data_IF_492979898457
#
_entry.id   IF_492979898457
#
_cell.length_a   1.000
_cell.length_b   1.000
_cell.length_c   1.000
_cell.angle_alpha   90.00
_cell.angle_beta   90.00
_cell.angle_gamma   90.00
#
_symmetry.space_group_name_H-M   'P 1'
#
loop_
_entity.id
_entity.type
_entity.pdbx_description
1 polymer ?
#
# COMPACT_ATOMS: atom_id res chain seq x y z
N UNK A 1 -12.61 -0.26 -20.13
CA UNK A 1 -12.00 0.11 -19.48
C UNK A 1 -10.52 0.04 -19.89
N UNK A 2 -9.74 1.01 -20.57
CA UNK A 2 -8.35 0.82 -20.81
C UNK A 2 -7.63 1.38 -19.41
N UNK A 3 -6.86 0.43 -18.65
CA UNK A 3 -5.98 0.40 -17.60
C UNK A 3 -4.81 1.25 -17.38
N UNK A 4 -4.62 1.28 -18.70
CA UNK A 4 -3.30 2.29 -18.97
C UNK A 4 -3.34 3.50 -19.23
N UNK A 5 -4.63 3.89 -19.97
CA UNK A 5 -5.01 5.74 -20.29
C UNK A 5 -5.15 6.19 -18.77
N UNK A 6 -5.59 4.96 -18.40
CA UNK A 6 -6.34 5.86 -16.58
C UNK A 6 -5.08 5.42 -15.76
N UNK A 7 -4.54 5.10 -15.42
CA UNK A 7 -2.77 5.15 -14.79
C UNK A 7 -1.72 6.41 -15.57
N UNK A 8 -1.79 6.71 -16.66
CA UNK A 8 -1.53 8.16 -17.14
C UNK A 8 -2.07 9.15 -16.88
N UNK A 9 -3.24 9.41 -16.54
CA UNK A 9 -3.82 10.45 -16.41
C UNK A 9 -4.00 10.89 -15.05
N UNK A 10 -3.66 10.01 -13.91
CA UNK A 10 -3.44 9.98 -12.54
C UNK A 10 -1.73 10.06 -11.89
N UNK A 11 -1.01 10.48 -13.45
CA UNK A 11 0.47 9.82 -12.53
C UNK A 11 0.68 11.04 -11.84
N UNK A 12 0.20 12.29 -12.28
CA UNK A 12 1.26 13.50 -11.42
C UNK A 12 0.65 13.09 -9.76
N UNK A 13 -1.00 13.02 -9.65
CA UNK A 13 -1.82 12.58 -8.40
C UNK A 13 -0.73 11.66 -7.77
N UNK A 14 -0.23 10.43 -7.96
CA UNK A 14 0.29 9.54 -7.86
C UNK A 14 1.68 10.00 -7.08
N UNK A 15 2.32 10.98 -7.75
CA UNK A 15 3.36 10.95 -7.22
C UNK A 15 3.15 12.33 -5.74
N UNK A 16 2.38 13.06 -6.27
CA UNK A 16 1.54 13.91 -5.18
C UNK A 16 1.21 12.79 -3.97
N UNK A 17 0.93 11.87 -3.85
CA UNK A 17 0.00 10.87 -2.82
C UNK A 17 1.60 10.39 -2.21
N UNK A 18 2.40 9.93 -3.28
CA UNK A 18 3.90 9.34 -2.75
C UNK A 18 4.85 10.52 -1.93
N UNK A 19 5.03 11.95 -2.56
CA UNK A 19 5.39 13.14 -1.57
C UNK A 19 5.29 13.50 -0.37
N UNK A 20 3.39 13.48 -0.16
CA UNK A 20 2.76 13.65 0.93
C UNK A 20 3.54 12.25 2.34
N UNK A 21 3.13 11.49 1.73
CA UNK A 21 3.77 10.40 2.69
C UNK A 21 4.99 9.88 3.01
N UNK A 22 5.81 9.85 2.28
CA UNK A 22 7.36 10.65 2.06
C UNK A 22 7.87 11.56 3.23
N UNK A 23 7.37 12.68 3.53
CA UNK A 23 7.61 13.40 4.50
C UNK A 23 6.86 13.42 5.72
N UNK A 24 6.26 12.21 6.08
CA UNK A 24 5.26 11.88 7.44
C UNK A 24 5.35 10.57 7.62
N UNK A 25 7.51 9.88 7.27
CA UNK A 25 7.11 8.76 7.92
C UNK A 25 6.90 8.24 9.05
N UNK A 26 6.06 7.12 9.33
CA UNK A 26 5.82 6.48 10.43
C UNK A 26 6.36 4.99 10.88
N UNK A 27 6.66 5.11 11.69
CA UNK A 27 7.49 3.35 11.80
C UNK A 27 6.20 2.39 12.59
N UNK A 28 6.21 1.10 12.63
CA UNK A 28 5.30 0.04 12.68
C UNK A 28 4.31 0.06 14.11
N UNK A 29 3.30 -0.25 13.70
CA UNK A 29 2.24 0.03 14.48
C UNK A 29 1.60 1.56 15.26
N UNK A 30 2.63 2.80 14.41
CA UNK A 30 2.37 4.60 15.00
C UNK A 30 2.13 5.23 13.32
N UNK A 31 1.27 4.50 12.68
CA UNK A 31 1.15 4.80 11.12
C UNK A 31 -0.10 5.89 11.75
N UNK A 32 -0.49 6.90 12.27
CA UNK A 32 -1.46 7.41 12.82
C UNK A 32 -1.72 8.12 11.06
N UNK A 33 -0.78 9.36 10.77
CA UNK A 33 -0.64 10.05 10.05
C UNK A 33 -0.86 9.38 8.71
N UNK A 34 -0.09 8.38 8.65
CA UNK A 34 -0.47 7.62 7.14
C UNK A 34 -2.12 7.25 6.85
N UNK A 35 -2.76 6.42 8.54
CA UNK A 35 -3.84 5.80 8.23
C UNK A 35 -4.63 7.18 7.75
N UNK A 36 -4.71 8.39 8.67
CA UNK A 36 -5.38 9.29 8.27
C UNK A 36 -5.33 9.89 7.02
N UNK A 37 -4.19 10.23 6.44
CA UNK A 37 -3.93 10.44 5.24
C UNK A 37 -4.99 9.36 4.07
N UNK A 38 -4.59 7.91 3.93
CA UNK A 38 -5.38 7.44 3.69
C UNK A 38 -7.23 6.99 3.84
N UNK A 39 -7.79 7.10 5.23
CA UNK A 39 -8.71 7.48 5.34
C UNK A 39 -9.53 8.69 4.53
N UNK A 40 -8.67 10.06 4.48
CA UNK A 40 -9.20 11.16 3.80
C UNK A 40 -9.76 10.95 2.11
N UNK A 41 -8.97 10.28 1.69
CA UNK A 41 -8.81 9.92 0.38
C UNK A 41 -10.08 8.91 0.35
N UNK A 42 -10.11 7.36 1.04
CA UNK A 42 -11.34 7.10 0.76
C UNK A 42 -12.17 7.84 1.14
N UNK A 43 -12.91 8.63 2.34
CA UNK A 43 -13.78 9.11 2.18
C UNK A 43 -14.24 9.94 1.10
N UNK A 44 -12.92 10.89 0.65
CA UNK A 44 -13.72 11.34 -0.51
C UNK A 44 -13.96 10.64 -1.87
N UNK A 45 -13.32 10.26 -1.79
CA UNK A 45 -13.97 8.78 -3.00
C UNK A 45 -14.84 8.40 -2.67
N UNK A 46 -15.88 8.32 -1.74
CA UNK A 46 -17.03 7.49 -1.30
C UNK A 46 -16.38 5.62 -0.90
N UNK A 47 -15.38 5.39 -0.71
CA UNK A 47 -15.11 4.13 -0.42
C UNK A 47 -15.18 3.86 0.89
N UNK A 48 -16.44 2.48 0.87
CA UNK A 48 -16.04 1.97 2.29
C UNK A 48 -15.13 1.67 2.73
N UNK A 49 -14.70 1.37 3.97
CA UNK A 49 -13.15 1.18 4.94
C UNK A 49 -13.95 0.57 6.53
N UNK A 50 -12.82 -0.25 6.85
CA UNK A 50 -13.00 -0.64 8.41
C UNK A 50 -10.90 -0.34 8.80
N UNK A 51 -11.07 0.58 9.99
CA UNK A 51 -9.49 0.34 10.66
C UNK A 51 -9.94 -0.26 11.54
N UNK A 52 -8.78 -0.66 11.55
CA UNK A 52 -8.18 -1.80 12.82
C UNK A 52 -7.00 -1.15 13.87
N UNK A 53 -6.97 -1.61 15.32
CA UNK A 53 -6.41 -0.93 16.19
C UNK A 53 -5.15 -1.83 16.31
N UNK A 54 -4.25 -1.52 16.85
CA UNK A 54 -3.38 0.11 16.67
C UNK A 54 -3.69 0.51 15.38
N UNK A 55 -3.07 -0.27 14.30
CA UNK A 55 -3.02 0.47 12.73
C UNK A 55 -3.57 -0.64 11.98
N UNK A 56 -3.63 -0.24 10.60
CA UNK A 56 -4.45 -0.84 9.79
C UNK A 56 -5.62 -0.28 8.87
N UNK A 57 -5.85 -0.94 7.64
CA UNK A 57 -7.06 -0.02 7.24
C UNK A 57 -7.37 -1.33 5.81
N UNK A 58 -8.56 -1.60 5.77
CA UNK A 58 -8.99 -2.34 4.50
C UNK A 58 -9.98 -1.99 3.79
N UNK A 59 -10.12 -1.45 2.93
CA UNK A 59 -10.96 -0.88 2.05
C UNK A 59 -11.72 -1.85 0.99
N UNK A 60 -12.69 -1.71 0.53
CA UNK A 60 -13.40 -2.55 -0.67
C UNK A 60 -14.01 -1.63 -1.46
N UNK A 61 -13.75 -2.47 -2.73
CA UNK A 61 -14.38 -2.12 -4.25
C UNK A 61 -14.59 -3.05 -4.70
N UNK A 62 -16.05 -2.85 -5.47
CA UNK A 62 -17.05 -3.95 -5.70
C UNK A 62 -17.91 -4.93 -4.91
N UNK A 63 -18.21 -5.08 -5.85
CA UNK A 63 -19.62 -5.73 -5.06
C UNK A 63 -20.02 -7.46 -5.54
N UNK A 64 -19.22 -7.27 -7.01
CA UNK A 64 -19.67 -9.00 -7.37
C UNK A 64 -19.54 -10.16 -7.38
N UNK A 65 -19.82 -11.39 -7.80
CA UNK A 65 -20.00 -12.65 -7.06
C UNK A 65 -18.64 -13.43 -7.19
N UNK A 66 -17.64 -13.45 -8.12
CA UNK A 66 -16.91 -13.73 -8.46
C UNK A 66 -15.91 -13.73 -7.14
N UNK A 67 -14.55 -15.16 -6.50
CA UNK A 67 -13.75 -14.67 -5.65
C UNK A 67 -13.79 -13.41 -5.83
N UNK A 68 -13.43 -13.41 -4.22
CA UNK A 68 -13.05 -12.47 -3.70
C UNK A 68 -11.54 -12.15 -3.99
N UNK A 69 -10.59 -10.77 -4.28
CA UNK A 69 -9.17 -10.78 -4.22
C UNK A 69 -9.05 -9.80 -3.48
N UNK A 70 -7.98 -9.52 -2.98
CA UNK A 70 -7.01 -8.25 -2.25
C UNK A 70 -5.85 -8.07 -2.85
N UNK A 71 -5.25 -6.78 -3.17
CA UNK A 71 -4.33 -5.62 -3.54
C UNK A 71 -3.86 -5.11 -2.42
N UNK A 72 -2.34 -5.33 -1.75
CA UNK A 72 -1.65 -5.05 -0.56
C UNK A 72 -0.97 -4.37 -0.44
N UNK A 73 -0.56 -3.07 -0.01
CA UNK A 73 0.59 -2.19 0.29
C UNK A 73 1.10 -2.46 2.42
N UNK A 74 2.19 -2.42 2.20
CA UNK A 74 2.75 -1.92 3.64
C UNK A 74 2.91 -0.19 3.23
N UNK A 75 2.30 0.27 4.72
CA UNK A 75 2.60 1.37 5.19
C UNK A 75 3.74 2.18 6.05
N UNK A 76 4.26 1.09 6.82
CA UNK A 76 5.61 2.04 7.87
C UNK A 76 6.47 2.06 7.35
N UNK A 77 7.17 2.53 8.06
CA UNK A 77 8.41 3.22 7.58
C UNK A 77 9.59 2.83 8.35
N UNK A 78 11.08 3.18 8.63
CA UNK A 78 12.17 2.57 8.97
C UNK A 78 12.66 3.78 10.31
N UNK A 79 13.15 2.99 11.22
CA UNK A 79 14.22 4.19 12.09
C UNK A 79 15.28 4.42 11.87
N UNK A 80 15.31 5.26 10.63
CA UNK A 80 16.92 5.68 9.44
C UNK A 80 17.07 7.06 9.60
N UNK A 81 17.86 7.92 9.87
CA UNK A 81 18.00 9.45 9.60
C UNK A 81 18.08 9.32 7.84
N UNK A 82 17.14 10.15 7.43
CA UNK A 82 17.28 10.45 6.29
C UNK A 82 18.22 11.75 5.27
N UNK A 83 19.06 11.11 4.38
CA UNK A 83 19.90 12.70 4.36
C UNK A 83 20.46 12.37 2.40
N UNK A 84 18.97 12.18 2.17
CA UNK A 84 18.71 12.62 0.53
C UNK A 84 18.95 14.10 0.36
N UNK A 85 18.49 15.34 1.30
CA UNK A 85 18.41 16.17 0.79
C UNK A 85 17.21 16.89 -0.50
N UNK A 86 16.22 16.29 -0.22
CA UNK A 86 15.00 16.01 -1.76
C UNK A 86 14.49 17.12 -0.48
N UNK A 87 13.37 17.88 -1.55
CA UNK A 87 12.65 18.72 -1.49
C UNK A 87 11.51 18.36 -0.83
N UNK A 88 11.17 17.13 -0.23
CA UNK A 88 9.74 16.19 0.05
C UNK A 88 10.61 15.28 0.75
N UNK A 89 11.62 15.39 1.53
CA UNK A 89 12.49 14.71 2.41
C UNK A 89 11.58 14.29 3.89
N UNK A 90 11.52 13.35 4.50
CA UNK A 90 11.07 13.55 5.98
C UNK A 90 11.03 14.30 6.67
N UNK A 91 9.85 14.91 7.44
CA UNK A 91 9.95 15.93 8.19
C UNK A 91 10.11 15.28 9.82
N UNK A 92 10.23 13.71 10.00
CA UNK A 92 9.72 13.34 11.21
C UNK A 92 11.42 12.88 11.28
N UNK A 93 12.22 13.19 11.91
CA UNK A 93 13.72 12.95 12.65
C UNK A 93 13.97 11.85 12.80
N UNK A 94 14.89 11.24 12.25
CA UNK A 94 15.18 9.90 12.42
C UNK A 94 14.21 8.87 11.70
N UNK A 95 13.46 8.93 10.96
CA UNK A 95 12.65 8.15 10.42
C UNK A 95 12.45 8.42 8.92
N UNK A 96 12.31 7.46 7.92
CA UNK A 96 12.31 7.51 6.58
C UNK A 96 11.94 6.89 6.11
N UNK A 97 10.33 6.46 4.76
CA UNK A 97 10.44 5.43 3.82
C UNK A 97 11.70 5.19 2.87
N UNK A 98 12.66 4.60 4.07
CA UNK A 98 13.61 3.79 3.03
C UNK A 98 13.65 2.61 2.38
N UNK A 99 12.46 1.89 2.55
CA UNK A 99 11.95 0.68 1.90
C UNK A 99 10.95 1.01 0.93
N UNK A 100 10.35 2.00 0.78
CA UNK A 100 9.33 2.67 -0.59
C UNK A 100 7.93 2.06 -0.31
N UNK A 101 7.42 2.27 1.09
CA UNK A 101 6.27 1.92 1.27
C UNK A 101 5.28 2.86 1.07
N UNK A 102 5.92 4.23 0.82
CA UNK A 102 5.35 5.17 0.41
C UNK A 102 4.42 4.98 -0.69
N UNK A 103 5.64 4.76 -1.81
CA UNK A 103 5.15 4.36 -3.15
C UNK A 103 4.51 3.21 -3.30
N UNK A 104 4.29 2.24 -2.69
CA UNK A 104 3.38 1.23 -2.29
C UNK A 104 1.72 1.61 -2.14
N UNK A 105 1.96 2.40 -1.11
CA UNK A 105 0.67 2.97 -0.71
C UNK A 105 0.05 3.89 -1.49
N UNK A 106 0.98 4.53 -1.87
CA UNK A 106 0.28 5.72 -3.19
C UNK A 106 0.12 5.01 -4.19
N UNK A 107 0.39 3.70 -4.99
CA UNK A 107 -0.06 3.08 -6.30
C UNK A 107 -1.00 2.31 -5.88
N UNK A 108 -1.60 1.83 -4.46
CA UNK A 108 -2.98 1.19 -3.91
C UNK A 108 -3.96 2.43 -3.68
N UNK A 109 -3.51 3.62 -3.45
CA UNK A 109 -4.60 4.99 -3.08
C UNK A 109 -5.14 5.33 -4.77
N UNK A 110 -4.35 5.22 -5.87
CA UNK A 110 -4.21 5.73 -7.12
C UNK A 110 -5.19 4.16 -7.65
N UNK A 111 -5.09 3.22 -7.65
CA UNK A 111 -5.84 2.09 -7.96
C UNK A 111 -6.98 2.14 -7.07
N UNK A 112 -7.12 2.43 -6.08
CA UNK A 112 -8.40 2.62 -4.98
C UNK A 112 -9.49 3.75 -6.07
N UNK A 113 -8.76 4.40 -6.40
CA UNK A 113 -9.28 5.77 -7.18
C UNK A 113 -9.82 5.62 -8.36
N UNK A 114 -9.21 4.24 -9.13
CA UNK A 114 -9.34 3.77 -10.66
C UNK A 114 -10.36 2.83 -10.21
N UNK A 115 -10.43 1.93 -9.53
CA UNK A 115 -11.33 0.59 -9.43
C UNK A 115 -12.59 1.25 -8.92
N UNK A 116 -12.91 2.25 -8.22
CA UNK A 116 -13.70 2.78 -7.86
C UNK A 116 -14.60 3.64 -8.76
N UNK A 117 -13.92 4.58 -9.52
CA UNK A 117 -14.59 4.90 -10.50
C UNK A 117 -15.23 4.13 -11.59
N UNK A 118 -14.51 2.62 -12.35
CA UNK A 118 -15.06 1.63 -12.54
C UNK A 118 -15.59 0.64 -11.80
N UNK A 119 -16.07 1.15 -10.26
CA UNK A 119 -16.64 -0.26 -9.59
C UNK A 119 -18.18 -1.07 -9.90
N UNK A 120 -18.97 -0.30 -11.23
CA UNK A 120 -20.04 -1.28 -12.07
C UNK A 120 -19.58 -2.64 -12.85
N UNK A 121 -18.30 -1.86 -13.29
CA UNK A 121 -17.84 -3.22 -14.09
C UNK A 121 -17.05 -4.11 -13.80
N UNK A 122 -16.86 -3.89 -12.48
CA UNK A 122 -16.17 -5.16 -11.20
C UNK A 122 -16.77 -6.28 -11.07
N UNK A 123 -16.63 -7.45 -11.38
CA UNK A 123 -17.13 -8.49 -11.61
C UNK A 123 -17.12 -9.55 -10.45
N UNK A 124 -16.47 -8.64 -9.23
CA UNK A 124 -15.88 -9.46 -8.19
C UNK A 124 -15.70 -8.25 -6.98
N UNK A 125 -15.50 -8.90 -5.68
CA UNK A 125 -14.84 -7.63 -4.13
C UNK A 125 -13.63 -7.58 -4.67
N UNK A 126 -13.25 -6.35 -4.46
CA UNK A 126 -11.85 -6.28 -4.38
C UNK A 126 -11.56 -5.72 -2.78
N UNK A 127 -10.50 -6.01 -2.30
CA UNK A 127 -9.99 -5.84 -0.69
C UNK A 127 -8.61 -4.65 -1.35
N UNK A 128 -8.59 -3.79 -0.92
CA UNK A 128 -7.59 -2.63 -0.71
C UNK A 128 -6.79 -2.89 0.86
N UNK A 129 -5.64 -3.92 0.79
CA UNK A 129 -5.28 -3.88 1.98
C UNK A 129 -3.63 -2.90 2.55
N UNK A 130 -3.90 -1.73 3.34
CA UNK A 130 -3.21 -1.03 3.61
C UNK A 130 -2.29 -1.59 4.95
N UNK A 131 -1.43 -2.18 5.25
CA UNK A 131 -0.84 -3.34 6.28
C UNK A 131 -0.15 -2.04 6.96
N UNK A 132 -0.30 -2.20 8.14
CA UNK A 132 1.10 -1.85 8.76
C UNK A 132 2.29 -2.82 9.56
N UNK A 133 3.14 -2.38 10.25
CA UNK A 133 4.21 -3.01 10.58
C UNK A 133 4.81 -4.19 9.72
N UNK A 134 5.00 -3.80 8.27
CA UNK A 134 5.96 -4.84 7.63
C UNK A 134 7.16 -5.29 7.76
N UNK A 135 8.40 -4.26 8.52
CA UNK A 135 9.44 -4.27 8.55
C UNK A 135 9.74 -5.07 10.03
N UNK A 136 8.67 -5.35 10.84
CA UNK A 136 9.07 -6.11 12.44
C UNK A 136 8.48 -7.31 11.89
N UNK A 137 7.88 -8.09 10.42
CA UNK A 137 7.30 -8.79 10.48
C UNK A 137 5.88 -9.00 10.96
N UNK A 138 5.25 -8.28 11.74
CA UNK A 138 4.32 -8.36 12.64
C UNK A 138 2.95 -7.91 12.01
N UNK A 139 3.19 -6.93 10.97
CA UNK A 139 1.62 -6.68 10.60
C UNK A 139 0.72 -7.77 9.94
N UNK A 140 1.27 -8.28 9.17
CA UNK A 140 1.10 -8.96 8.13
C UNK A 140 -0.04 -10.65 8.94
N UNK A 141 0.74 -10.58 10.44
CA UNK A 141 0.09 -12.06 11.49
C UNK A 141 -1.31 -11.16 12.12
N UNK A 142 -1.33 -10.23 12.20
CA UNK A 142 -2.03 -8.85 12.79
C UNK A 142 -3.53 -8.68 12.25
N UNK A 143 -3.31 -8.39 10.96
CA UNK A 143 -4.06 -8.26 9.70
C UNK A 143 -5.26 -9.48 9.19
N UNK A 144 -4.51 -11.18 9.62
CA UNK A 144 -4.83 -11.79 9.39
C UNK A 144 -5.50 -12.53 10.21
N UNK A 145 -5.87 -12.04 11.74
CA UNK A 145 -6.03 -11.88 12.67
C UNK A 145 -7.34 -11.78 12.85
N UNK A 146 -7.54 -10.88 12.31
CA UNK A 146 -8.58 -9.80 12.13
C UNK A 146 -10.11 -11.15 11.47
N UNK A 147 -9.81 -11.90 10.78
CA UNK A 147 -10.71 -12.69 10.31
C UNK A 147 -11.22 -12.07 8.98
N UNK A 148 -10.63 -10.88 8.69
CA UNK A 148 -11.74 -10.22 7.58
C UNK A 148 -11.01 -10.25 6.16
N UNK A 149 -9.92 -11.06 6.20
CA UNK A 149 -8.77 -12.01 4.60
C UNK A 149 -9.11 -13.48 4.40
N UNK A 150 -10.09 -13.67 5.50
CA UNK A 150 -10.86 -15.45 5.51
C UNK A 150 -11.20 -15.77 4.18
N UNK A 151 -12.36 -14.60 3.90
CA UNK A 151 -12.63 -14.89 2.22
C UNK A 151 -12.20 -14.71 1.05
N UNK A 152 -10.78 -14.04 1.13
CA UNK A 152 -9.75 -13.74 0.33
C UNK A 152 -9.36 -14.66 -0.84
N UNK A 153 -8.86 -15.49 -1.82
CA UNK A 153 -8.80 -16.13 -2.39
C UNK A 153 -7.37 -16.11 -3.20
N UNK A 154 -7.23 -14.56 -3.41
CA UNK A 154 -5.40 -14.58 -3.81
C UNK A 154 -5.56 -12.93 -3.56
N UNK A 155 -4.20 -12.87 -3.08
CA UNK A 155 -3.63 -11.43 -2.17
C UNK A 155 -2.60 -11.28 -3.23
N UNK A 156 -2.26 -10.13 -3.83
CA UNK A 156 -1.54 -9.44 -4.74
C UNK A 156 -0.79 -8.03 -3.95
N UNK A 157 0.31 -8.20 -4.45
CA UNK A 157 1.30 -6.87 -3.68
C UNK A 157 2.44 -6.64 -4.67
N UNK A 158 3.23 -5.11 -4.81
CA UNK A 158 4.06 -4.94 -5.69
C UNK A 158 4.86 -4.66 -4.67
N UNK A 159 6.37 -4.81 -5.01
CA UNK A 159 7.31 -4.39 -4.18
C UNK A 159 8.36 -3.00 -4.95
N UNK A 160 8.80 -1.59 -4.90
CA UNK A 160 9.93 -1.40 -4.87
C UNK A 160 10.89 -1.66 -5.15
N UNK A 161 11.94 -2.09 -6.01
CA UNK A 161 13.23 -2.34 -5.88
C UNK A 161 14.24 -1.66 -6.91
N UNK A 162 15.21 -1.45 -6.71
CA UNK A 162 16.53 -0.51 -7.00
C UNK A 162 17.06 -1.21 -7.92
N UNK A 163 17.15 -2.45 -8.29
CA UNK A 163 17.50 -3.18 -8.66
C UNK A 163 17.24 -3.52 -10.28
N UNK A 164 15.81 -2.72 -10.27
CA UNK A 164 14.66 -3.46 -11.65
C UNK A 164 14.79 -2.02 -11.94
N UNK A 165 15.38 -2.07 -13.49
CA UNK A 165 14.80 -0.24 -14.05
C UNK A 165 13.85 0.05 -14.15
N UNK A 166 13.39 1.22 -14.19
CA UNK A 166 12.18 2.17 -14.50
C UNK A 166 11.43 1.50 -15.33
N UNK A 167 9.90 1.45 -15.62
CA UNK A 167 9.61 0.81 -16.34
C UNK A 167 9.31 -0.45 -16.52
N UNK A 168 9.91 -1.68 -16.17
CA UNK A 168 10.05 -2.67 -15.98
C UNK A 168 9.43 -3.51 -14.60
N UNK A 169 8.65 -4.36 -13.83
CA UNK A 169 7.91 -5.20 -13.67
C UNK A 169 8.54 -6.97 -13.27
N UNK A 170 9.09 -7.25 -12.79
CA UNK A 170 9.67 -8.50 -12.52
C UNK A 170 8.76 -9.68 -11.97
N UNK A 171 8.68 -10.53 -12.48
CA UNK A 171 7.53 -11.86 -12.01
C UNK A 171 7.86 -13.09 -11.64
N UNK A 172 9.56 -12.78 -11.69
CA UNK A 172 9.92 -14.00 -11.25
C UNK A 172 9.74 -14.27 -9.76
N UNK A 173 10.17 -15.79 -9.19
CA UNK A 173 10.00 -16.20 -7.59
C UNK A 173 11.27 -15.07 -6.91
N UNK A 174 11.10 -14.01 -5.82
CA UNK A 174 11.95 -13.28 -5.67
C UNK A 174 12.78 -14.26 -4.67
N UNK A 175 13.73 -13.56 -4.84
CA UNK A 175 15.24 -14.41 -3.69
C UNK A 175 15.11 -13.50 -2.15
N UNK A 176 14.47 -12.78 -2.12
CA UNK A 176 14.23 -12.09 -1.01
C UNK A 176 13.48 -12.73 -0.02
N UNK A 177 12.86 -14.42 -0.69
CA UNK A 177 11.63 -15.22 0.09
C UNK A 177 12.87 -16.55 0.32
N UNK A 178 14.29 -16.43 -0.47
CA UNK A 178 14.73 -17.27 -0.28
C UNK A 178 16.27 -17.25 0.46
N UNK A 179 16.48 -15.62 0.86
CA UNK A 179 17.72 -15.81 1.47
C UNK A 179 17.09 -15.61 3.31
N UNK A 180 16.02 -16.04 3.51
CA UNK A 180 15.42 -16.27 4.59
C UNK A 180 15.98 -16.22 5.94
N UNK A 181 16.45 -15.48 6.72
CA UNK A 181 16.61 -15.07 7.78
C UNK A 181 16.56 -16.26 8.87
N UNK A 182 15.93 -17.35 8.16
CA UNK A 182 16.08 -18.90 9.20
C UNK A 182 17.60 -19.22 8.80
N UNK A 183 18.95 -18.52 7.83
CA UNK A 183 19.99 -19.50 8.07
C UNK A 183 21.39 -18.61 8.81
N UNK A 184 20.77 -17.29 9.53
CA UNK A 184 21.42 -16.33 10.25
C UNK A 184 21.13 -17.30 12.21
#
# INVERSE_FOLDING_TARGET
MDINEEAYAIQEEVVEFRRALHRCPEIAFHETMTMEYIREHLEEWEISYKIFDPSGIIAVVGNGKKETIALRADMDALEVQEETGLDFASLNHGCMHACGHDGHTAILLATAKILKKHESELDRRVYLVFQPAEETAEGARFMLKTGVLDSVKRIYGVHIFNGIPSGKISLEACLLYTSDAADE
#
